data_IF_233927209124
#
_entry.id   IF_233927209124
#
_cell.length_a   1.000
_cell.length_b   1.000
_cell.length_c   1.000
_cell.angle_alpha   90.00
_cell.angle_beta   90.00
_cell.angle_gamma   90.00
#
_symmetry.space_group_name_H-M   'P 1'
#
loop_
_entity.id
_entity.type
_entity.pdbx_description
1 polymer ?
#
# COMPACT_ATOMS: atom_id res chain seq x y z
N UNK A 1 55.61 -53.32 -24.62
CA UNK A 1 56.30 -53.22 -23.40
C UNK A 1 55.86 -51.30 -23.33
N UNK A 2 55.08 -51.31 -22.20
CA UNK A 2 54.92 -49.69 -21.43
C UNK A 2 53.67 -49.33 -22.30
N UNK A 3 52.28 -49.14 -21.79
CA UNK A 3 51.53 -49.01 -20.19
C UNK A 3 50.54 -47.32 -20.30
N UNK A 4 49.78 -47.33 -20.26
CA UNK A 4 48.92 -46.29 -19.38
C UNK A 4 48.24 -45.21 -20.06
N UNK A 5 46.92 -45.22 -20.57
CA UNK A 5 45.82 -43.75 -20.02
C UNK A 5 46.28 -42.71 -19.29
N UNK A 6 45.23 -41.76 -19.24
CA UNK A 6 44.75 -40.97 -18.48
C UNK A 6 45.25 -39.67 -18.83
N UNK A 7 45.06 -38.10 -18.89
CA UNK A 7 43.83 -37.62 -18.32
C UNK A 7 43.10 -36.66 -19.63
N UNK A 8 41.89 -36.39 -20.06
CA UNK A 8 41.28 -35.49 -20.27
C UNK A 8 40.98 -34.04 -19.33
N UNK A 9 41.34 -32.69 -19.17
CA UNK A 9 42.25 -32.09 -18.18
C UNK A 9 39.88 -31.22 -18.27
N UNK A 10 39.43 -31.38 -18.31
CA UNK A 10 38.38 -30.47 -18.22
C UNK A 10 38.29 -29.65 -17.18
N UNK A 11 39.22 -28.50 -17.09
CA UNK A 11 39.07 -27.74 -16.00
C UNK A 11 37.82 -26.94 -15.93
N UNK A 12 36.94 -27.82 -15.16
CA UNK A 12 35.00 -26.73 -14.86
C UNK A 12 35.70 -26.29 -14.04
N UNK A 13 35.38 -24.99 -14.64
CA UNK A 13 34.99 -23.54 -13.82
C UNK A 13 33.69 -23.84 -12.95
N UNK A 14 33.54 -24.30 -11.98
CA UNK A 14 32.36 -24.43 -10.77
C UNK A 14 32.48 -23.15 -10.54
N UNK A 15 31.58 -22.26 -11.70
CA UNK A 15 30.90 -20.70 -10.80
C UNK A 15 29.96 -21.15 -10.07
N UNK A 16 29.96 -21.57 -8.56
CA UNK A 16 28.84 -21.00 -8.29
C UNK A 16 28.74 -19.47 -8.01
N UNK A 17 27.65 -19.77 -9.03
CA UNK A 17 26.43 -18.47 -8.66
C UNK A 17 25.69 -18.42 -7.15
N UNK A 18 26.25 -18.34 -6.37
CA UNK A 18 25.66 -17.97 -5.08
C UNK A 18 24.68 -17.00 -5.72
N UNK A 19 23.48 -17.28 -5.91
CA UNK A 19 22.10 -17.11 -5.87
C UNK A 19 22.07 -16.65 -4.18
N UNK A 20 22.64 -15.18 -4.43
CA UNK A 20 21.79 -14.66 -3.03
C UNK A 20 20.47 -13.97 -3.29
N UNK A 21 19.94 -14.81 -2.90
CA UNK A 21 18.12 -14.63 -2.77
C UNK A 21 18.06 -13.85 -1.66
N UNK A 22 17.72 -12.63 -2.04
CA UNK A 22 17.59 -11.34 -1.41
C UNK A 22 16.65 -11.62 -0.91
N UNK A 23 16.14 -12.41 0.27
CA UNK A 23 14.92 -12.28 0.71
C UNK A 23 14.78 -10.70 1.60
N UNK A 24 13.84 -9.86 0.70
CA UNK A 24 13.24 -9.14 1.06
C UNK A 24 12.45 -9.08 2.89
N UNK A 25 13.65 -9.26 3.92
CA UNK A 25 13.25 -9.65 4.96
C UNK A 25 12.17 -8.89 5.73
N UNK A 26 10.58 -8.79 4.83
CA UNK A 26 9.77 -7.64 5.92
C UNK A 26 9.27 -7.90 7.00
N UNK A 27 9.69 -7.41 8.13
CA UNK A 27 8.98 -7.86 9.41
C UNK A 27 7.40 -7.46 9.98
N UNK A 28 6.77 -8.18 10.84
CA UNK A 28 5.35 -8.42 10.62
C UNK A 28 5.12 -6.81 11.24
N UNK A 29 3.66 -6.15 10.90
CA UNK A 29 3.39 -5.26 11.19
C UNK A 29 3.53 -4.63 12.77
N UNK A 30 3.76 -3.55 13.20
CA UNK A 30 3.85 -3.27 14.59
C UNK A 30 2.82 -2.70 15.49
N UNK A 31 2.14 -4.15 14.59
CA UNK A 31 0.42 -4.12 15.71
C UNK A 31 0.26 -4.93 15.72
N UNK A 32 -0.77 -5.18 16.71
CA UNK A 32 -1.58 -6.61 17.02
C UNK A 32 -2.85 -6.05 15.89
N UNK A 33 -3.83 -6.99 15.15
CA UNK A 33 -5.37 -6.48 14.25
C UNK A 33 -6.10 -6.79 15.62
N UNK A 34 -6.56 -5.16 15.74
CA UNK A 34 -7.59 -5.43 16.48
C UNK A 34 -8.63 -6.28 16.60
N UNK A 35 -10.34 -7.15 17.54
CA UNK A 35 -10.71 -7.02 17.10
C UNK A 35 -11.80 -6.61 16.42
N UNK A 36 -12.93 -7.73 15.78
CA UNK A 36 -13.46 -7.05 14.54
C UNK A 36 -14.46 -5.74 15.17
N UNK A 37 -15.02 -6.01 16.46
CA UNK A 37 -15.82 -4.84 17.58
C UNK A 37 -14.98 -3.90 17.47
N UNK A 38 -13.86 -3.52 17.52
CA UNK A 38 -13.04 -2.57 17.60
C UNK A 38 -12.90 -1.88 16.23
N UNK A 39 -12.72 -2.40 15.47
CA UNK A 39 -12.66 -2.10 13.96
C UNK A 39 -13.58 -1.93 13.34
N UNK A 40 -14.77 -2.18 13.57
CA UNK A 40 -16.10 -1.67 12.81
C UNK A 40 -15.94 -0.27 13.28
N UNK A 41 -15.75 0.40 14.65
CA UNK A 41 -15.93 1.80 14.94
C UNK A 41 -14.85 2.59 14.08
N UNK A 42 -14.17 2.33 13.22
CA UNK A 42 -13.06 2.66 12.55
C UNK A 42 -13.49 3.29 10.70
N UNK A 43 -14.97 3.58 10.61
CA UNK A 43 -15.81 3.72 9.84
C UNK A 43 -15.78 5.18 8.70
N UNK A 44 -14.99 5.61 9.49
CA UNK A 44 -14.51 7.09 9.05
C UNK A 44 -13.29 8.04 8.87
N UNK A 45 -12.95 8.92 8.32
CA UNK A 45 -11.77 9.17 8.28
C UNK A 45 -11.68 10.77 7.08
N UNK A 46 -10.85 11.44 7.88
CA UNK A 46 -10.78 13.24 6.82
C UNK A 46 -8.88 12.95 6.35
N UNK A 47 -8.83 13.26 5.19
CA UNK A 47 -7.30 13.38 4.61
C UNK A 47 -7.64 15.00 4.91
N UNK A 48 -6.27 15.62 5.11
CA UNK A 48 -6.49 17.27 5.12
C UNK A 48 -5.53 17.25 4.13
N UNK A 49 -5.94 18.54 2.89
CA UNK A 49 -4.63 18.27 1.92
C UNK A 49 -4.35 19.73 1.81
N UNK A 50 -3.63 20.45 1.21
CA UNK A 50 -3.05 21.80 0.90
C UNK A 50 -4.27 21.92 -0.34
N UNK A 51 -5.15 21.18 -0.99
CA UNK A 51 -6.31 21.30 -1.58
C UNK A 51 -7.81 21.52 -0.69
N UNK A 52 -7.40 20.88 0.01
CA UNK A 52 -8.82 21.19 1.21
C UNK A 52 -8.94 19.70 1.55
N UNK A 53 -10.30 19.35 1.99
CA UNK A 53 -10.65 18.14 3.07
C UNK A 53 -11.40 17.17 2.09
N UNK A 54 -10.83 15.58 2.20
CA UNK A 54 -11.19 14.88 1.61
C UNK A 54 -11.88 13.67 2.67
N UNK A 55 -12.89 13.61 2.73
CA UNK A 55 -14.21 12.77 3.59
C UNK A 55 -14.27 11.47 3.24
N UNK A 56 -13.94 10.54 3.87
CA UNK A 56 -13.95 8.65 3.57
C UNK A 56 -14.77 8.76 4.74
N UNK A 57 -15.39 7.28 4.00
CA UNK A 57 -15.82 5.97 4.22
C UNK A 57 -14.67 4.43 4.45
N UNK A 58 -14.59 3.97 5.91
CA UNK A 58 -13.58 2.87 5.53
C UNK A 58 -13.74 2.08 5.44
N UNK A 59 -13.59 0.27 5.07
CA UNK A 59 -14.15 -0.90 4.86
C UNK A 59 -13.51 -1.64 6.31
N UNK A 60 -13.39 -1.99 7.11
CA UNK A 60 -12.89 -2.54 8.22
C UNK A 60 -13.21 -4.05 7.92
N UNK A 61 -14.82 -4.03 7.38
CA UNK A 61 -14.57 -5.48 7.08
C UNK A 61 -14.50 -6.92 5.68
N UNK A 62 -14.14 -5.44 4.90
CA UNK A 62 -13.28 -5.78 3.70
C UNK A 62 -11.49 -5.76 3.67
N UNK A 63 -11.34 -5.21 4.41
CA UNK A 63 -9.51 -4.68 4.27
C UNK A 63 -9.46 -4.47 6.00
N UNK A 64 -9.71 -5.14 7.24
CA UNK A 64 -9.09 -4.91 7.96
C UNK A 64 -7.21 -4.52 8.64
N UNK A 65 -6.97 -5.74 8.00
CA UNK A 65 -5.46 -5.11 8.23
C UNK A 65 -5.18 -3.54 7.93
N UNK A 66 -5.65 -3.42 6.21
CA UNK A 66 -5.34 -1.89 6.16
C UNK A 66 -5.93 -0.77 6.63
N UNK A 67 -7.10 -1.20 7.34
CA UNK A 67 -7.74 -0.31 8.30
C UNK A 67 -7.36 0.36 9.50
N UNK A 68 -6.83 -0.62 10.00
CA UNK A 68 -5.74 -1.24 11.10
C UNK A 68 -4.39 -0.39 11.01
N UNK A 69 -3.58 -0.62 10.37
CA UNK A 69 -2.45 -0.01 9.44
C UNK A 69 -2.55 1.49 9.46
N UNK A 70 -3.60 2.41 8.69
CA UNK A 70 -3.94 3.33 8.36
C UNK A 70 -4.26 4.22 9.71
N UNK A 71 -5.16 3.30 10.23
CA UNK A 71 -5.42 4.43 11.39
C UNK A 71 -3.91 4.35 12.25
N UNK A 72 -3.26 3.44 12.46
CA UNK A 72 -1.91 3.38 13.34
C UNK A 72 -0.79 4.38 12.82
N UNK A 73 -1.17 4.56 11.19
CA UNK A 73 0.43 5.37 10.91
C UNK A 73 -0.72 6.90 11.06
N UNK A 74 -2.10 7.09 10.78
CA UNK A 74 -2.04 8.41 11.26
C UNK A 74 -2.14 8.60 12.66
N UNK A 75 -2.36 7.57 13.46
CA UNK A 75 -1.91 8.37 15.16
C UNK A 75 -0.98 8.63 15.40
N UNK A 76 0.61 8.16 14.89
CA UNK A 76 1.74 8.86 14.72
C UNK A 76 1.82 9.50 14.46
N UNK A 77 1.13 10.65 13.09
CA UNK A 77 1.52 11.65 12.02
C UNK A 77 2.20 11.33 11.20
N UNK A 78 2.34 10.07 10.70
CA UNK A 78 3.22 9.43 9.77
C UNK A 78 3.12 10.30 8.07
N UNK A 79 1.74 10.41 8.08
CA UNK A 79 1.62 11.06 6.85
C UNK A 79 1.50 13.23 6.87
N UNK A 80 1.88 13.30 7.91
CA UNK A 80 1.78 14.95 8.05
C UNK A 80 3.08 15.02 6.90
N UNK A 81 2.90 16.15 6.16
CA UNK A 81 4.09 16.65 4.98
C UNK A 81 4.22 15.57 4.20
N UNK A 82 3.83 14.66 3.98
CA UNK A 82 4.04 13.73 2.58
C UNK A 82 3.23 14.36 1.82
N UNK A 83 4.05 13.46 0.58
CA UNK A 83 3.48 14.20 -0.67
C UNK A 83 2.76 13.10 -1.78
N UNK A 84 1.67 13.17 -2.18
CA UNK A 84 1.11 12.71 -3.41
C UNK A 84 2.38 12.87 -4.53
N UNK A 85 3.34 12.13 -4.52
CA UNK A 85 3.93 11.42 -5.51
C UNK A 85 4.18 11.14 -7.05
N UNK A 86 2.93 10.39 -7.32
CA UNK A 86 2.05 10.21 -8.83
C UNK A 86 0.76 10.61 -8.64
N UNK A 87 0.59 11.57 -9.70
CA UNK A 87 -0.58 11.55 -10.49
C UNK A 87 -0.50 11.88 -11.93
N UNK A 88 -1.67 10.89 -12.05
CA UNK A 88 -2.02 10.35 -13.33
C UNK A 88 -3.29 11.07 -14.05
N UNK A 89 -3.59 11.62 -14.63
CA UNK A 89 -4.67 12.14 -15.20
C UNK A 89 -6.00 11.30 -15.91
N UNK A 90 -6.85 11.40 -15.14
CA UNK A 90 -8.24 10.63 -15.40
C UNK A 90 -7.50 8.87 -15.02
N UNK A 91 -6.89 8.70 -14.22
CA UNK A 91 -6.84 7.21 -13.40
C UNK A 91 -6.15 7.50 -11.96
N UNK A 92 -5.32 8.03 -11.31
CA UNK A 92 -4.96 8.30 -9.98
C UNK A 92 -4.13 8.89 -9.41
N UNK A 93 -4.36 9.38 -8.15
CA UNK A 93 -3.47 10.06 -7.25
C UNK A 93 -3.26 9.72 -6.35
N UNK A 94 -1.69 9.21 -6.11
CA UNK A 94 -1.18 8.30 -5.03
C UNK A 94 0.23 8.88 -4.38
N UNK A 95 0.03 8.81 -3.14
CA UNK A 95 0.71 9.49 -2.15
C UNK A 95 1.34 8.84 -0.98
N UNK A 96 1.66 8.84 0.29
CA UNK A 96 1.91 8.02 1.27
C UNK A 96 3.41 7.76 1.41
N UNK A 97 4.17 7.53 0.66
CA UNK A 97 5.52 7.47 0.91
C UNK A 97 6.50 7.76 1.75
N UNK A 98 7.49 7.57 1.75
CA UNK A 98 8.57 7.74 2.93
C UNK A 98 9.50 8.95 2.25
N UNK A 99 8.93 10.25 3.26
CA UNK A 99 9.95 11.96 2.96
C UNK A 99 10.93 11.21 2.48
N UNK A 100 12.06 10.74 2.96
CA UNK A 100 13.53 10.16 2.08
C UNK A 100 13.32 9.58 1.11
N UNK A 101 12.37 8.76 0.96
CA UNK A 101 12.25 8.26 -0.82
C UNK A 101 10.52 7.71 -1.09
N UNK A 102 10.09 8.77 -1.95
CA UNK A 102 8.87 8.58 -1.98
C UNK A 102 7.99 7.24 -2.78
N UNK A 103 8.93 6.34 -3.15
CA UNK A 103 8.61 5.08 -3.60
C UNK A 103 8.74 4.25 -3.31
N UNK A 104 9.45 4.24 -1.81
CA UNK A 104 9.70 3.38 -0.97
C UNK A 104 8.63 2.99 -0.24
N UNK A 105 8.63 2.44 0.91
CA UNK A 105 8.01 1.61 1.80
C UNK A 105 8.16 1.83 3.64
N UNK A 106 7.92 1.35 4.40
CA UNK A 106 8.45 0.39 5.82
C UNK A 106 8.90 -0.72 5.35
N UNK A 107 9.18 -0.73 6.56
CA UNK A 107 10.13 -2.23 6.78
C UNK A 107 9.07 -3.74 7.27
N UNK A 108 7.57 -3.14 6.34
CA UNK A 108 6.59 -4.54 6.51
C UNK A 108 5.56 -3.80 5.19
N UNK A 109 5.39 -5.26 5.17
CA UNK A 109 3.68 -5.31 4.20
C UNK A 109 2.80 -5.72 4.59
N UNK A 110 1.59 -5.79 4.12
CA UNK A 110 0.55 -5.94 4.61
C UNK A 110 -0.51 -6.57 3.44
N UNK A 111 -0.80 -7.83 4.16
CA UNK A 111 -1.36 -8.45 3.01
C UNK A 111 -2.43 -8.71 2.07
N UNK A 112 -2.67 -9.56 1.15
CA UNK A 112 -3.71 -9.10 -0.13
C UNK A 112 -5.22 -9.00 0.42
N UNK A 113 -5.80 -8.04 0.69
CA UNK A 113 -7.20 -8.31 1.25
C UNK A 113 -8.36 -7.66 -0.15
N UNK A 114 -8.14 -8.43 -1.27
CA UNK A 114 -8.97 -7.95 -2.02
C UNK A 114 -10.35 -8.60 -2.28
N UNK A 115 -10.67 -7.76 -2.16
CA UNK A 115 -12.58 -7.16 -1.98
C UNK A 115 -13.13 -7.45 -3.41
N UNK A 116 -14.76 -7.57 -3.60
CA UNK A 116 -15.65 -7.06 -4.86
C UNK A 116 -15.66 -5.91 -4.64
N UNK A 117 -15.13 -4.84 -4.66
CA UNK A 117 -15.57 -3.66 -4.52
C UNK A 117 -14.93 -3.21 -5.78
N UNK A 118 -15.72 -1.94 -6.89
CA UNK A 118 -14.92 -1.55 -7.70
C UNK A 118 -14.18 -0.64 -7.48
N UNK A 119 -13.20 -0.61 -8.44
CA UNK A 119 -11.93 0.46 -8.55
C UNK A 119 -13.03 2.10 -9.30
N UNK A 120 -13.52 2.50 -8.40
CA UNK A 120 -14.56 3.67 -9.20
C UNK A 120 -13.89 5.23 -8.63
N UNK A 121 -14.27 6.34 -9.80
CA UNK A 121 -13.79 7.59 -8.88
C UNK A 121 -13.77 7.53 -7.68
N UNK A 122 -12.73 8.54 -6.69
CA UNK A 122 -13.13 8.52 -5.38
C UNK A 122 -12.67 7.24 -4.23
N UNK A 123 -12.46 6.02 -4.91
CA UNK A 123 -12.10 4.72 -4.52
C UNK A 123 -10.80 4.65 -3.54
N UNK A 124 -10.45 4.19 -2.41
CA UNK A 124 -9.40 4.49 -1.73
C UNK A 124 -8.23 2.86 -2.18
N UNK A 125 -7.68 2.92 -2.64
CA UNK A 125 -6.59 1.28 -2.40
C UNK A 125 -5.37 1.23 -2.09
N UNK A 126 -4.92 0.53 -2.18
CA UNK A 126 -3.13 0.71 -1.59
C UNK A 126 -2.34 0.16 -2.59
N UNK A 127 -1.49 0.47 -2.80
CA UNK A 127 0.05 0.81 -3.98
C UNK A 127 0.25 -0.94 -3.38
N UNK A 128 0.92 -1.54 -4.45
CA UNK A 128 1.76 -2.77 -4.24
C UNK A 128 3.20 -2.71 -5.57
N UNK A 129 3.72 -3.41 -5.10
CA UNK A 129 4.85 -3.95 -6.39
C UNK A 129 4.32 -4.80 -7.47
N UNK A 130 4.81 -4.60 -8.61
CA UNK A 130 4.46 -5.55 -9.64
C UNK A 130 4.39 -6.98 -9.11
N UNK A 131 3.87 -8.32 -9.60
CA UNK A 131 3.63 -9.64 -9.16
C UNK A 131 4.96 -10.44 -9.66
N UNK A 132 5.43 -9.99 -10.93
CA UNK A 132 6.79 -10.74 -10.73
C UNK A 132 8.10 -10.81 -9.89
N UNK A 133 8.07 -9.31 -9.12
CA UNK A 133 9.01 -9.43 -7.60
C UNK A 133 8.31 -9.25 -6.32
N UNK A 134 6.85 -9.38 -6.57
CA UNK A 134 5.66 -9.66 -5.22
C UNK A 134 4.56 -10.40 -5.66
N UNK A 135 4.97 -12.29 -5.35
CA UNK A 135 4.50 -13.74 -6.19
C UNK A 135 3.41 -13.41 -4.95
N UNK A 136 3.52 -12.67 -3.50
CA UNK A 136 2.22 -13.00 -2.55
C UNK A 136 1.18 -11.73 -2.59
N UNK A 137 1.92 -10.84 -3.70
CA UNK A 137 0.71 -10.32 -4.17
C UNK A 137 0.41 -9.06 -3.06
N UNK A 138 1.51 -8.95 -1.95
CA UNK A 138 1.34 -8.00 -0.64
C UNK A 138 1.33 -6.44 -1.02
N UNK A 139 0.50 -6.17 -0.17
CA UNK A 139 -0.01 -4.55 -0.16
C UNK A 139 1.28 -3.78 0.33
N UNK A 140 1.26 -2.22 0.14
CA UNK A 140 2.73 -1.40 0.91
C UNK A 140 1.82 -1.44 1.99
N UNK A 141 2.82 -0.82 2.95
CA UNK A 141 2.67 -0.53 4.43
C UNK A 141 2.19 0.76 4.63
N UNK A 142 2.78 1.87 3.42
CA UNK A 142 2.24 3.37 3.72
C UNK A 142 1.67 4.11 2.52
N UNK A 143 1.98 3.29 1.30
CA UNK A 143 1.42 4.12 -0.29
C UNK A 143 0.35 3.56 -0.54
N UNK A 144 -0.73 4.76 -0.97
CA UNK A 144 -2.34 4.62 -1.27
C UNK A 144 -2.48 5.21 -2.28
N UNK A 145 -3.38 4.56 -3.07
CA UNK A 145 -3.96 5.62 -4.19
C UNK A 145 -5.38 6.19 -3.80
N UNK A 146 -6.27 7.18 -4.67
CA UNK A 146 -7.21 7.49 -4.88
C UNK A 146 -7.41 7.67 -6.16
N UNK A 147 -8.35 6.72 -6.75
CA UNK A 147 -8.66 6.82 -8.19
C UNK A 147 -9.63 7.77 -8.46
N UNK A 148 -9.12 8.27 -9.92
CA UNK A 148 -9.57 9.24 -10.48
C UNK A 148 -10.23 9.41 -11.49
N UNK A 149 -10.49 8.18 -12.11
CA UNK A 149 -11.76 7.83 -13.08
C UNK A 149 -12.12 6.15 -12.34
N UNK A 150 -12.64 5.14 -13.57
CA UNK A 150 -13.26 3.85 -13.10
C UNK A 150 -11.73 3.19 -13.91
N UNK A 151 -11.31 2.32 -12.86
CA UNK A 151 -10.24 0.89 -13.55
C UNK A 151 -10.47 -0.19 -13.24
N UNK A 152 -11.34 -0.76 -14.36
CA UNK A 152 -11.55 -2.32 -14.39
C UNK A 152 -10.50 -3.45 -14.11
N UNK A 153 -9.09 -3.09 -14.40
CA UNK A 153 -8.24 -3.81 -14.18
C UNK A 153 -7.49 -3.88 -12.93
N UNK A 154 -7.83 -2.85 -12.03
CA UNK A 154 -7.93 -2.96 -10.94
C UNK A 154 -8.14 -3.81 -10.10
N UNK A 155 -9.81 -4.35 -10.32
CA UNK A 155 -10.68 -4.89 -9.64
C UNK A 155 -10.06 -6.60 -9.41
N UNK A 156 -10.13 -6.62 -8.07
CA UNK A 156 -9.23 -7.80 -7.34
C UNK A 156 -8.42 -8.28 -7.80
N UNK A 157 -7.33 -7.17 -7.87
CA UNK A 157 -6.06 -6.87 -7.89
C UNK A 157 -5.22 -5.76 -7.41
N UNK A 158 -5.88 -5.24 -6.64
CA UNK A 158 -5.67 -4.10 -5.70
C UNK A 158 -6.31 -4.00 -4.24
N UNK A 159 -6.06 -4.09 -2.71
CA UNK A 159 -6.96 -3.96 -2.33
C UNK A 159 -7.54 -3.04 -2.04
N UNK A 160 -8.73 -2.13 -1.93
CA UNK A 160 -9.49 -1.46 -1.47
C UNK A 160 -10.31 -1.04 -0.21
N UNK A 161 -10.05 -0.04 0.33
CA UNK A 161 -10.16 -0.16 2.00
C UNK A 161 -10.89 0.97 2.42
N UNK A 162 -11.43 2.05 1.06
CA UNK A 162 -12.31 3.06 1.77
C UNK A 162 -12.70 3.85 0.21
N UNK A 163 -13.71 4.61 0.54
CA UNK A 163 -13.93 5.63 -0.42
C UNK A 163 -13.86 7.42 -0.36
N UNK A 164 -13.66 8.30 -0.85
CA UNK A 164 -13.97 9.60 -0.46
C UNK A 164 -15.70 9.40 -0.71
N UNK A 165 -16.40 10.57 0.33
CA UNK A 165 -17.51 10.51 0.10
C UNK A 165 -17.91 11.78 0.57
N UNK A 166 -16.93 12.70 0.46
CA UNK A 166 -17.39 14.08 0.43
C UNK A 166 -15.82 14.91 0.52
N UNK A 167 -15.94 16.20 -0.98
CA UNK A 167 -14.66 16.64 -0.84
C UNK A 167 -14.24 16.44 -2.22
N UNK A 168 -14.95 16.19 -3.34
CA UNK A 168 -14.66 16.03 -4.82
C UNK A 168 -13.67 16.94 -4.94
N UNK A 169 -13.93 17.81 -4.96
CA UNK A 169 -13.41 19.66 -5.48
C UNK A 169 -12.39 19.63 -5.16
N UNK A 170 -11.65 19.30 -3.72
CA UNK A 170 -10.41 19.44 -3.43
C UNK A 170 -9.96 18.11 -4.21
N UNK A 171 -10.39 16.76 -4.24
CA UNK A 171 -9.53 15.64 -5.03
C UNK A 171 -9.88 15.80 -6.66
N UNK A 172 -10.69 16.57 -6.89
CA UNK A 172 -10.70 16.78 -8.64
C UNK A 172 -9.39 18.12 -9.15
N UNK A 173 -8.87 19.17 -7.41
CA UNK A 173 -7.81 19.47 -7.61
C UNK A 173 -6.68 18.96 -7.50
N UNK A 174 -5.96 17.88 -7.13
CA UNK A 174 -4.70 17.58 -6.29
C UNK A 174 -4.13 17.45 -7.78
N UNK A 175 -2.54 17.26 -7.47
CA UNK A 175 -1.38 17.36 -8.13
C UNK A 175 -0.50 16.52 -7.71
N UNK A 176 0.32 16.35 -8.18
CA UNK A 176 1.44 15.56 -8.01
C UNK A 176 2.12 17.07 -6.93
N UNK A 177 3.03 16.97 -5.58
CA UNK A 177 3.49 17.32 -5.17
C UNK A 177 2.60 18.22 -4.13
N UNK A 178 1.28 18.28 -3.83
CA UNK A 178 0.14 18.62 -3.27
C UNK A 178 0.74 17.72 -1.96
N UNK A 179 0.09 18.04 -0.63
CA UNK A 179 0.90 17.51 0.59
C UNK A 179 -0.41 17.06 1.57
N UNK A 180 -0.24 15.96 2.06
CA UNK A 180 -0.92 15.48 3.06
C UNK A 180 -0.74 15.96 4.29
N UNK A 181 -1.47 17.23 4.95
CA UNK A 181 -0.81 18.30 6.25
C UNK A 181 -1.55 16.98 7.38
N UNK A 182 -2.53 16.26 7.44
CA UNK A 182 -3.14 15.58 8.44
C UNK A 182 -3.70 14.42 8.15
N UNK A 183 -4.07 12.93 8.44
CA UNK A 183 -5.21 12.04 8.45
C UNK A 183 -5.33 12.14 9.57
N UNK A 184 -7.30 12.20 9.59
CA UNK A 184 -7.22 11.40 11.29
C UNK A 184 -8.97 10.05 11.25
N UNK A 185 -8.18 9.26 11.22
CA UNK A 185 -9.47 8.44 11.59
C UNK A 185 -9.79 8.41 12.64
N UNK A 186 -11.20 8.18 12.88
CA UNK A 186 -12.47 8.52 13.52
C UNK A 186 -12.46 7.22 14.71
N UNK A 187 -12.97 7.23 15.63
CA UNK A 187 -13.74 6.37 16.32
C UNK A 187 -14.90 6.57 17.09
N UNK A 188 -15.76 5.81 16.69
CA UNK A 188 -17.36 6.16 16.93
C UNK A 188 -17.45 5.12 17.91
N UNK A 189 -18.22 6.55 19.25
CA UNK A 189 -18.32 6.02 20.17
C UNK A 189 -19.23 5.09 20.04
N UNK A 190 -19.17 4.12 21.05
CA UNK A 190 -20.90 2.93 21.52
C UNK A 190 -21.46 3.59 21.95
N UNK A 191 -22.59 3.34 21.13
CA UNK A 191 -24.18 4.08 21.88
C UNK A 191 -24.33 3.38 23.37
N UNK A 192 -24.01 3.73 24.14
CA UNK A 192 -24.60 3.44 25.63
C UNK A 192 -26.10 3.31 25.94
#
# INVERSE_FOLDING_TARGET
>A
MIFLARFFNIKTWFVILSCFICFDLYAAPPFKLPKQSDLNKLKSAVIETTKGKLYLELYPEDAPWHVANFKFLADHNYYNGLKFHIFERDYIIQGGGPKKNPFGDLNWSLPAEFNQRAHEYGTLGMAKKQDLINPDRSSSSTQFHILLNRAPHMDLSYTIFGKVVAGYDALAALRSNDEINKIIVYVRKSKN
#
